data_IF_304013273695
#
_entry.id   IF_304013273695
#
_cell.length_a   1.000
_cell.length_b   1.000
_cell.length_c   1.000
_cell.angle_alpha   90.00
_cell.angle_beta   90.00
_cell.angle_gamma   90.00
#
_symmetry.space_group_name_H-M   'P 1'
#
loop_
_entity.id
_entity.type
_entity.pdbx_description
1 polymer ?
#
# COMPACT_ATOMS: atom_id res chain seq x y z
N UNK A 1 25.53 29.34 -17.65
CA UNK A 1 25.24 27.74 -18.17
C UNK A 1 25.20 26.82 -16.28
N UNK A 2 23.79 26.58 -16.16
CA UNK A 2 23.69 25.80 -14.84
C UNK A 2 24.65 24.68 -14.98
N UNK A 3 25.58 24.47 -13.75
CA UNK A 3 26.74 23.52 -13.88
C UNK A 3 25.83 22.66 -12.97
N UNK A 4 25.75 21.00 -13.99
CA UNK A 4 24.94 20.15 -12.46
C UNK A 4 25.90 18.82 -12.66
N UNK A 5 25.79 18.07 -11.78
CA UNK A 5 26.77 16.82 -11.52
C UNK A 5 26.26 15.96 -12.24
N UNK A 6 26.78 14.54 -12.76
CA UNK A 6 26.56 13.74 -13.61
C UNK A 6 25.75 13.00 -12.70
N UNK A 7 24.46 11.86 -13.06
CA UNK A 7 23.76 11.38 -12.05
C UNK A 7 22.90 11.78 -11.36
N UNK A 8 22.98 13.55 -11.54
CA UNK A 8 21.71 14.39 -10.68
C UNK A 8 20.56 13.82 -11.54
N UNK A 9 19.40 13.61 -10.57
CA UNK A 9 18.40 13.64 -11.00
C UNK A 9 17.48 15.21 -10.48
N UNK A 10 16.55 15.80 -11.76
CA UNK A 10 15.62 16.58 -11.47
C UNK A 10 14.33 16.25 -12.33
N UNK A 11 13.19 17.34 -11.19
CA UNK A 11 11.96 17.06 -12.09
C UNK A 11 11.93 18.28 -13.07
N UNK A 12 11.20 18.22 -14.03
CA UNK A 12 10.87 19.01 -15.48
C UNK A 12 9.50 18.58 -16.01
N UNK A 13 9.36 20.05 -15.97
CA UNK A 13 7.81 20.40 -16.43
C UNK A 13 6.95 19.94 -17.98
N UNK A 14 8.20 19.70 -18.31
CA UNK A 14 7.99 18.76 -19.84
C UNK A 14 8.31 17.76 -20.38
N UNK A 15 8.01 17.68 -21.68
CA UNK A 15 7.89 16.00 -21.92
C UNK A 15 8.86 15.71 -23.23
N UNK A 16 9.78 16.05 -22.64
CA UNK A 16 10.97 15.47 -23.38
C UNK A 16 12.05 15.59 -22.39
N UNK A 17 13.47 14.84 -22.62
CA UNK A 17 14.93 14.91 -21.76
C UNK A 17 15.52 16.14 -22.67
N UNK A 18 16.29 17.00 -21.83
CA UNK A 18 17.01 18.28 -22.43
C UNK A 18 18.46 17.25 -22.70
N UNK A 19 19.12 18.64 -23.77
CA UNK A 19 20.30 17.69 -24.19
C UNK A 19 21.36 17.52 -22.39
N UNK A 20 22.35 16.57 -22.83
CA UNK A 20 22.64 16.07 -21.73
C UNK A 20 22.28 14.95 -20.74
N UNK A 21 20.67 14.94 -20.66
CA UNK A 21 19.59 14.13 -19.33
C UNK A 21 18.90 13.04 -20.68
N UNK A 22 18.53 12.08 -19.95
CA UNK A 22 17.75 11.40 -20.24
C UNK A 22 16.30 10.99 -18.95
N UNK A 23 15.19 10.58 -19.78
CA UNK A 23 14.05 10.58 -18.99
C UNK A 23 14.30 9.01 -17.97
N UNK A 24 14.06 9.26 -17.07
CA UNK A 24 13.65 8.22 -15.72
C UNK A 24 12.96 7.26 -15.75
N UNK A 25 13.25 6.68 -16.93
CA UNK A 25 12.26 5.36 -17.70
C UNK A 25 12.40 3.85 -17.75
N UNK A 26 13.88 3.90 -16.38
CA UNK A 26 14.31 2.00 -16.22
C UNK A 26 15.31 1.56 -17.70
N UNK A 27 15.54 2.85 -19.12
CA UNK A 27 16.70 2.04 -20.05
C UNK A 27 18.06 1.19 -20.03
N UNK A 28 18.54 0.79 -20.12
CA UNK A 28 19.70 0.21 -20.58
C UNK A 28 20.94 1.30 -21.06
N UNK A 29 21.77 1.69 -20.65
CA UNK A 29 22.81 1.93 -21.73
C UNK A 29 23.70 1.06 -21.36
N UNK A 30 24.80 1.23 -22.24
CA UNK A 30 25.76 0.42 -22.33
C UNK A 30 27.40 1.24 -21.68
N UNK A 31 27.75 1.01 -21.23
CA UNK A 31 29.09 1.17 -19.86
C UNK A 31 29.96 1.75 -20.61
N UNK A 32 30.67 1.05 -21.70
CA UNK A 32 31.86 1.72 -22.24
C UNK A 32 31.42 3.28 -22.95
N UNK A 33 30.33 3.17 -22.95
CA UNK A 33 30.30 4.68 -23.43
C UNK A 33 29.63 5.77 -22.11
N UNK A 34 29.45 5.06 -21.29
CA UNK A 34 28.68 5.80 -19.90
C UNK A 34 29.94 5.26 -18.74
N UNK A 35 31.26 5.45 -18.49
CA UNK A 35 31.62 4.74 -17.81
C UNK A 35 31.90 5.80 -16.45
N UNK A 36 31.62 6.90 -16.69
CA UNK A 36 31.47 7.73 -15.83
C UNK A 36 30.05 7.75 -14.56
N UNK A 37 29.06 7.58 -15.69
CA UNK A 37 27.79 7.50 -14.91
C UNK A 37 27.82 6.25 -14.58
N UNK A 38 28.24 4.85 -15.01
CA UNK A 38 28.45 3.79 -14.31
C UNK A 38 28.92 3.66 -12.85
N UNK A 39 30.24 4.57 -13.31
CA UNK A 39 30.89 3.99 -11.62
C UNK A 39 29.94 5.17 -10.28
N UNK A 40 29.13 6.00 -10.47
CA UNK A 40 27.92 6.75 -9.86
C UNK A 40 27.10 5.20 -9.05
N UNK A 41 26.30 5.00 -10.43
CA UNK A 41 25.20 4.21 -9.97
C UNK A 41 25.23 2.75 -9.93
N UNK A 42 26.26 1.98 -10.38
CA UNK A 42 26.77 0.83 -10.75
C UNK A 42 25.53 0.29 -11.54
N UNK A 43 25.05 -1.09 -10.61
CA UNK A 43 23.58 -1.91 -10.75
C UNK A 43 22.69 -1.44 -10.35
N UNK A 44 22.24 -0.74 -9.42
CA UNK A 44 21.52 -0.14 -8.09
C UNK A 44 20.49 -0.47 -9.27
N UNK A 45 20.04 -0.16 -10.35
CA UNK A 45 18.51 0.31 -11.09
C UNK A 45 18.32 -1.03 -12.08
N UNK A 46 19.63 -1.96 -11.82
CA UNK A 46 19.28 -3.27 -12.65
C UNK A 46 20.29 -2.90 -13.76
N UNK A 47 20.46 -3.81 -14.59
CA UNK A 47 21.90 -4.24 -16.39
C UNK A 47 22.43 -5.51 -15.37
N UNK A 48 23.55 -5.47 -16.21
CA UNK A 48 24.46 -7.19 -15.83
C UNK A 48 25.52 -6.63 -15.06
N UNK A 49 25.99 -5.35 -14.69
CA UNK A 49 27.12 -4.57 -14.60
C UNK A 49 28.36 -4.77 -15.19
N UNK A 50 28.34 -5.13 -16.82
CA UNK A 50 29.68 -6.04 -17.54
C UNK A 50 29.54 -4.90 -18.53
N UNK A 51 28.14 -5.21 -19.25
CA UNK A 51 28.17 -4.64 -20.74
C UNK A 51 27.04 -3.42 -20.83
N UNK A 52 26.31 -3.36 -19.67
CA UNK A 52 25.21 -2.51 -19.92
C UNK A 52 24.94 -2.20 -17.85
N UNK A 53 24.10 -1.05 -17.53
CA UNK A 53 23.58 -0.61 -16.45
C UNK A 53 22.21 -0.09 -16.97
N UNK A 54 21.34 -0.24 -15.82
CA UNK A 54 20.03 0.67 -15.71
C UNK A 54 19.82 2.00 -15.16
N UNK A 55 19.40 2.88 -15.67
CA UNK A 55 18.58 4.09 -15.36
C UNK A 55 17.54 3.54 -14.55
N UNK A 56 17.50 5.24 -13.21
CA UNK A 56 16.25 4.97 -12.06
C UNK A 56 15.06 4.48 -13.59
N UNK A 57 13.55 3.86 -13.00
CA UNK A 57 12.67 4.51 -13.55
C UNK A 57 11.77 4.57 -12.40
N UNK A 58 11.42 5.98 -12.79
CA UNK A 58 10.14 6.98 -11.76
C UNK A 58 8.55 7.21 -12.41
N UNK A 59 8.90 6.07 -13.37
CA UNK A 59 7.31 6.12 -14.04
C UNK A 59 6.08 5.96 -12.85
N UNK A 60 5.13 6.24 -12.60
CA UNK A 60 4.15 6.18 -11.69
C UNK A 60 5.05 5.40 -10.43
N UNK A 61 6.11 6.05 -9.93
CA UNK A 61 6.11 6.03 -8.34
C UNK A 61 6.54 7.45 -7.68
N UNK A 62 6.41 7.25 -6.66
CA UNK A 62 7.06 8.39 -5.31
C UNK A 62 8.26 7.90 -4.94
N UNK A 63 9.14 9.36 -5.42
CA UNK A 63 10.81 9.10 -4.86
C UNK A 63 10.45 9.03 -3.12
N UNK A 64 11.12 8.39 -2.36
CA UNK A 64 11.36 8.50 -1.37
C UNK A 64 12.93 9.10 -0.81
N UNK A 65 13.10 9.83 0.33
CA UNK A 65 14.33 9.97 1.27
C UNK A 65 15.10 8.40 1.41
N UNK A 66 16.64 8.65 1.11
CA UNK A 66 17.33 7.42 1.11
C UNK A 66 17.63 7.50 2.94
N UNK A 67 17.97 8.36 3.55
CA UNK A 67 18.99 8.79 4.74
C UNK A 67 17.82 8.63 5.98
N UNK A 68 17.69 7.88 7.13
CA UNK A 68 17.21 7.43 8.22
C UNK A 68 16.16 9.03 8.27
N UNK A 69 15.52 8.95 8.79
CA UNK A 69 14.25 9.90 9.60
C UNK A 69 14.70 10.89 10.44
N UNK A 70 15.15 12.04 10.35
CA UNK A 70 15.49 13.21 11.25
C UNK A 70 14.80 13.20 12.52
N UNK A 71 13.28 12.37 12.77
CA UNK A 71 12.51 12.37 13.67
C UNK A 71 12.75 11.09 14.58
N UNK A 72 13.64 11.56 16.15
CA UNK A 72 13.72 10.17 17.12
C UNK A 72 12.90 9.25 16.82
N UNK A 73 11.26 9.30 16.75
CA UNK A 73 10.49 8.75 17.35
C UNK A 73 9.55 8.51 16.27
N UNK A 74 10.41 8.61 14.96
CA UNK A 74 9.52 7.73 14.01
C UNK A 74 11.22 7.73 13.37
N UNK A 75 11.34 6.28 13.80
CA UNK A 75 12.54 5.21 12.54
C UNK A 75 12.39 3.98 11.49
N UNK A 76 11.40 4.47 10.99
CA UNK A 76 11.07 3.43 9.55
C UNK A 76 12.72 2.41 9.39
N UNK A 77 12.51 1.24 9.30
CA UNK A 77 13.60 0.90 8.38
C UNK A 77 14.13 1.27 7.11
N UNK A 78 15.29 1.86 6.70
CA UNK A 78 15.91 2.61 6.11
C UNK A 78 16.10 1.31 4.20
N UNK A 79 15.13 2.14 3.42
CA UNK A 79 15.27 1.76 2.00
C UNK A 79 16.56 2.28 1.81
N UNK A 80 16.78 1.31 0.67
CA UNK A 80 18.13 1.22 -0.45
C UNK A 80 17.93 2.18 -1.54
N UNK A 81 19.28 2.95 -2.00
CA UNK A 81 19.06 3.43 -2.97
C UNK A 81 18.94 2.42 -4.13
N UNK A 82 17.80 2.52 -5.03
CA UNK A 82 17.19 1.46 -6.47
C UNK A 82 16.31 0.17 -5.48
N UNK A 83 16.13 0.64 -4.03
CA UNK A 83 14.78 -0.27 -3.86
C UNK A 83 13.63 0.06 -4.47
N UNK A 84 12.86 -0.56 -4.68
CA UNK A 84 11.26 -0.31 -5.05
C UNK A 84 10.19 -0.86 -4.44
N UNK A 85 8.82 -0.34 -3.72
CA UNK A 85 8.27 -0.84 -2.98
C UNK A 85 6.72 -0.34 -3.57
N UNK A 86 6.05 -0.46 -2.61
CA UNK A 86 4.27 0.02 -2.38
C UNK A 86 3.65 -0.79 -3.96
N UNK A 87 2.41 -0.47 -3.49
CA UNK A 87 1.18 -1.23 -4.35
C UNK A 87 0.57 0.40 -4.38
N UNK A 88 -0.39 -0.02 -5.97
CA UNK A 88 -1.54 1.48 -6.26
C UNK A 88 -2.57 1.20 -5.71
N UNK A 89 -2.98 -0.42 -5.64
CA UNK A 89 -4.18 -0.71 -4.75
C UNK A 89 -3.78 -2.08 -3.78
N UNK A 90 -4.75 -2.06 -3.16
CA UNK A 90 -4.65 -2.64 -1.83
C UNK A 90 -6.04 -3.28 -1.33
N UNK A 91 -5.52 -4.60 -1.14
CA UNK A 91 -7.18 -5.85 -0.94
C UNK A 91 -7.49 -5.74 0.56
N UNK A 92 -8.32 -5.01 1.04
CA UNK A 92 -8.44 -4.67 2.43
C UNK A 92 -9.02 -6.38 3.01
N UNK A 93 -8.01 -6.79 4.06
CA UNK A 93 -7.94 -8.11 4.46
C UNK A 93 -8.90 -8.12 6.02
N UNK A 94 -9.23 -8.79 6.51
CA UNK A 94 -10.01 -8.89 7.61
C UNK A 94 -8.17 -8.37 8.73
N UNK A 95 -7.33 -9.12 8.59
CA UNK A 95 -6.10 -9.09 9.22
C UNK A 95 -5.89 -7.29 9.20
N UNK A 96 -6.61 -5.92 7.86
CA UNK A 96 -5.92 -5.11 8.03
C UNK A 96 -6.93 -3.91 8.97
N UNK A 97 -8.42 -5.02 9.88
CA UNK A 97 -9.35 -4.09 10.20
C UNK A 97 -9.11 -4.63 11.75
N UNK A 98 -9.15 -4.06 12.76
CA UNK A 98 -9.83 -4.04 13.88
C UNK A 98 -10.51 -5.10 14.24
N UNK A 99 -10.02 -6.10 15.16
CA UNK A 99 -11.09 -7.20 15.36
C UNK A 99 -12.24 -7.06 16.15
N UNK A 100 -13.68 -7.43 16.22
CA UNK A 100 -14.71 -6.67 16.40
C UNK A 100 -16.08 -7.34 16.57
N UNK A 101 -16.42 -7.77 17.62
CA UNK A 101 -17.85 -8.76 17.81
C UNK A 101 -19.11 -7.85 17.36
N UNK A 102 -20.26 -8.34 17.07
CA UNK A 102 -21.67 -8.10 17.41
C UNK A 102 -22.20 -8.68 18.18
N UNK A 103 -22.70 -7.97 19.46
CA UNK A 103 -23.80 -8.68 20.10
C UNK A 103 -25.10 -8.94 19.53
N UNK A 104 -25.40 -9.91 19.27
CA UNK A 104 -27.41 -10.23 18.91
C UNK A 104 -27.94 -9.95 20.76
N UNK A 105 -28.76 -9.18 20.57
CA UNK A 105 -29.57 -9.09 21.96
C UNK A 105 -31.29 -9.85 21.88
N UNK A 106 -31.53 -10.16 22.32
CA UNK A 106 -32.60 -11.00 22.23
C UNK A 106 -33.12 -10.41 24.00
N UNK A 107 -35.13 -10.62 24.09
CA UNK A 107 -36.00 -10.34 24.71
C UNK A 107 -36.01 -11.87 25.92
N UNK A 108 -36.13 -11.80 27.05
CA UNK A 108 -37.10 -13.05 27.44
C UNK A 108 -38.36 -12.89 27.67
N UNK A 109 -39.13 -11.61 27.37
CA UNK A 109 -40.63 -11.23 27.06
C UNK A 109 -40.83 -12.26 25.74
N UNK A 110 -42.28 -12.68 26.23
CA UNK A 110 -42.73 -13.26 24.95
C UNK A 110 -42.81 -12.62 23.93
N UNK A 111 -42.92 -13.57 22.63
CA UNK A 111 -43.25 -12.88 21.20
C UNK A 111 -44.40 -12.51 21.07
N UNK A 112 -45.03 -11.44 20.82
CA UNK A 112 -45.82 -11.01 19.95
C UNK A 112 -46.11 -10.79 19.18
N UNK A 113 -45.36 -11.24 18.15
CA UNK A 113 -45.49 -10.42 16.81
C UNK A 113 -44.30 -11.53 16.57
N UNK A 114 -45.00 -11.97 14.93
CA UNK A 114 -44.22 -12.90 13.56
C UNK A 114 -43.48 -11.98 12.68
N UNK A 115 -43.71 -10.80 12.57
CA UNK A 115 -42.86 -9.84 11.92
C UNK A 115 -41.81 -9.28 12.32
N UNK A 116 -40.37 -9.62 12.02
CA UNK A 116 -39.13 -9.22 13.01
C UNK A 116 -38.51 -7.97 12.72
N UNK A 117 -39.76 -7.15 11.23
CA UNK A 117 -38.87 -5.44 10.71
C UNK A 117 -38.85 -4.57 12.25
N UNK A 118 -38.05 -3.78 12.72
CA UNK A 118 -37.92 -3.27 14.17
C UNK A 118 -38.05 -3.66 15.46
N UNK A 119 -37.74 -5.02 15.66
CA UNK A 119 -37.84 -5.75 16.58
C UNK A 119 -36.68 -6.81 16.66
N UNK A 120 -36.87 -7.00 18.20
CA UNK A 120 -35.90 -8.05 18.50
C UNK A 120 -36.43 -9.59 18.59
N UNK A 121 -35.56 -10.61 18.41
CA UNK A 121 -36.30 -11.66 19.30
C UNK A 121 -36.34 -12.18 20.57
N UNK A 122 -37.48 -13.25 20.81
CA UNK A 122 -38.02 -13.24 21.98
C UNK A 122 -38.43 -14.31 22.21
N UNK A 123 -38.79 -14.52 23.13
CA UNK A 123 -39.18 -16.10 23.81
C UNK A 123 -40.76 -16.83 23.22
N UNK A 124 -40.23 -17.74 22.32
CA UNK A 124 -41.26 -18.75 22.06
C UNK A 124 -42.47 -18.51 23.05
N UNK A 125 -43.60 -18.84 22.25
CA UNK A 125 -45.08 -18.65 23.17
C UNK A 125 -45.73 -20.48 22.91
N UNK A 126 -45.13 -21.02 21.84
CA UNK A 126 -44.95 -21.96 21.47
C UNK A 126 -45.12 -23.63 22.66
N UNK A 127 -45.85 -24.39 22.52
CA UNK A 127 -46.02 -25.30 23.62
C UNK A 127 -45.81 -26.79 22.95
N UNK A 128 -45.84 -26.63 20.97
CA UNK A 128 -45.48 -27.83 21.09
C UNK A 128 -43.59 -27.47 20.21
N UNK A 129 -42.79 -28.72 20.60
CA UNK A 129 -41.75 -28.67 20.23
C UNK A 129 -41.47 -27.73 18.49
N UNK A 130 -40.20 -27.29 18.34
CA UNK A 130 -39.07 -27.20 19.32
C UNK A 130 -39.39 -26.29 20.65
N UNK A 131 -38.08 -26.27 21.90
CA UNK A 131 -38.31 -25.45 22.68
C UNK A 131 -38.29 -23.92 22.84
N UNK A 132 -38.65 -23.53 23.88
CA UNK A 132 -38.39 -22.04 24.05
C UNK A 132 -36.50 -21.60 23.42
N UNK A 133 -36.56 -20.59 22.49
CA UNK A 133 -35.15 -20.48 21.83
C UNK A 133 -34.46 -19.17 22.94
N UNK A 134 -35.13 -18.25 23.07
CA UNK A 134 -34.84 -17.03 23.71
C UNK A 134 -35.59 -17.43 25.48
N UNK A 135 -34.94 -17.25 26.56
CA UNK A 135 -35.56 -17.08 27.77
C UNK A 135 -34.65 -16.43 28.67
N UNK A 136 -34.85 -16.24 30.04
CA UNK A 136 -34.14 -15.50 31.03
C UNK A 136 -32.50 -16.97 31.38
N UNK A 137 -31.60 -16.56 31.49
CA UNK A 137 -30.73 -17.47 31.76
C UNK A 137 -30.66 -18.13 32.68
N UNK A 138 -31.33 -19.48 32.80
CA UNK A 138 -31.72 -19.93 33.44
C UNK A 138 -30.61 -21.39 34.06
N UNK A 139 -29.80 -22.17 32.41
CA UNK A 139 -29.26 -23.23 32.79
C UNK A 139 -28.11 -22.71 31.39
N UNK A 140 -27.12 -23.84 30.39
CA UNK A 140 -26.29 -23.41 29.96
C UNK A 140 -27.02 -22.52 28.70
N UNK A 141 -26.09 -21.40 28.14
CA UNK A 141 -25.82 -21.16 27.27
C UNK A 141 -25.98 -21.83 25.98
N UNK A 142 -26.80 -21.88 24.74
CA UNK A 142 -26.68 -22.37 23.74
C UNK A 142 -26.14 -21.48 22.34
N UNK A 143 -24.61 -21.46 22.00
CA UNK A 143 -24.59 -20.94 20.60
C UNK A 143 -25.61 -20.38 19.50
N UNK A 144 -25.65 -19.43 19.18
CA UNK A 144 -26.86 -19.07 17.68
C UNK A 144 -25.85 -19.45 16.93
N UNK A 145 -26.81 -20.13 15.43
CA UNK A 145 -26.34 -20.03 14.50
C UNK A 145 -24.89 -19.25 14.06
N UNK A 146 -23.72 -19.03 13.89
CA UNK A 146 -23.46 -18.68 13.40
C UNK A 146 -23.00 -17.62 12.42
N UNK A 147 -24.36 -17.88 10.77
CA UNK A 147 -24.55 -16.72 10.37
C UNK A 147 -25.62 -16.32 10.56
N UNK A 148 -25.98 -15.81 11.53
CA UNK A 148 -26.84 -14.41 11.99
C UNK A 148 -25.74 -13.81 12.56
N UNK A 149 -24.78 -13.35 12.18
CA UNK A 149 -23.64 -12.34 12.17
C UNK A 149 -22.85 -13.09 11.14
N UNK A 150 -22.74 -12.62 9.99
CA UNK A 150 -21.64 -12.95 9.02
C UNK A 150 -20.40 -12.07 9.36
N UNK A 151 -19.67 -12.52 8.33
CA UNK A 151 -18.48 -11.35 8.06
C UNK A 151 -19.28 -10.60 6.39
N UNK A 152 -18.75 -9.45 6.21
CA UNK A 152 -19.38 -8.73 5.14
C UNK A 152 -17.54 -8.05 4.28
N UNK A 153 -18.23 -7.97 3.15
CA UNK A 153 -17.34 -7.71 2.11
C UNK A 153 -17.11 -8.65 1.25
N UNK A 154 -16.42 -7.94 0.14
CA UNK A 154 -16.06 -8.96 -1.35
C UNK A 154 -14.63 -8.91 -1.33
N UNK A 155 -13.83 -8.17 -0.27
CA UNK A 155 -12.44 -8.62 -1.05
C UNK A 155 -11.90 -7.55 -1.79
N UNK A 156 -12.77 -6.72 -2.30
CA UNK A 156 -12.17 -5.48 -3.40
C UNK A 156 -10.95 -5.39 -3.47
N UNK A 157 -10.15 -4.58 -4.03
CA UNK A 157 -8.76 -3.70 -4.10
C UNK A 157 -9.46 -2.11 -4.13
N UNK A 158 -9.02 -1.50 -3.44
CA UNK A 158 -8.89 0.10 -3.21
C UNK A 158 -7.75 0.86 -3.36
N UNK A 159 -8.15 1.85 -4.46
CA UNK A 159 -6.77 2.61 -4.58
C UNK A 159 -6.23 3.09 -3.61
N UNK A 160 -4.90 3.11 -3.37
CA UNK A 160 -3.53 2.98 -2.28
C UNK A 160 -2.75 4.26 -2.72
N UNK A 161 -3.27 5.29 -3.80
CA UNK A 161 -2.46 6.49 -4.13
C UNK A 161 -2.67 7.59 -3.16
N UNK A 162 -1.93 8.23 -2.81
CA UNK A 162 -2.11 9.71 -2.11
C UNK A 162 -2.88 10.49 -3.20
N UNK A 163 -3.25 11.49 -2.83
CA UNK A 163 -3.77 12.64 -4.23
C UNK A 163 -2.30 13.27 -4.45
N UNK A 164 -2.26 13.26 -5.77
CA UNK A 164 -0.50 13.52 -6.53
C UNK A 164 -0.65 14.46 -7.68
N UNK A 165 0.25 15.06 -8.23
CA UNK A 165 0.65 15.59 -9.65
C UNK A 165 1.35 15.07 -10.34
N UNK A 166 1.48 14.86 -11.77
CA UNK A 166 2.62 14.17 -12.23
C UNK A 166 3.33 15.25 -12.82
N UNK A 167 4.78 14.75 -12.78
CA UNK A 167 5.68 15.72 -13.21
C UNK A 167 7.18 15.04 -13.81
N UNK A 168 7.71 15.29 -14.80
CA UNK A 168 8.54 14.03 -14.91
C UNK A 168 10.19 13.97 -15.05
N UNK A 169 10.91 12.76 -14.55
CA UNK A 169 12.19 13.01 -13.61
C UNK A 169 13.07 12.97 -15.18
N UNK A 170 14.30 13.38 -15.04
CA UNK A 170 15.22 13.06 -15.68
C UNK A 170 16.74 13.07 -14.91
N UNK A 171 17.49 12.42 -15.52
CA UNK A 171 19.01 11.98 -15.36
C UNK A 171 19.88 12.64 -16.10
N UNK A 172 21.05 13.46 -15.50
CA UNK A 172 22.38 13.79 -16.51
C UNK A 172 22.84 12.90 -16.45
N UNK A 173 23.27 12.42 -17.76
CA UNK A 173 24.34 11.60 -18.41
C UNK A 173 25.28 12.59 -18.95
N UNK A 174 25.51 13.75 -18.21
CA UNK A 174 27.18 14.09 -18.51
C UNK A 174 26.93 15.50 -17.43
N UNK A 175 28.03 15.83 -17.12
CA UNK A 175 28.31 16.72 -16.28
C UNK A 175 29.42 16.85 -15.38
N UNK A 176 29.24 17.66 -13.79
CA UNK A 176 30.99 17.84 -13.19
C UNK A 176 30.55 16.41 -12.67
N UNK A 177 31.53 15.57 -12.57
CA UNK A 177 31.78 14.20 -11.61
C UNK A 177 32.00 14.63 -10.20
N UNK A 178 31.07 14.19 -9.19
CA UNK A 178 31.05 14.52 -8.34
C UNK A 178 32.20 13.92 -7.25
N UNK A 179 33.58 14.04 -7.06
CA UNK A 179 34.81 13.69 -6.43
C UNK A 179 34.00 13.73 -5.37
N UNK A 180 34.28 13.06 -4.11
CA UNK A 180 34.83 12.46 -2.79
C UNK A 180 35.95 12.92 -2.62
N UNK A 181 36.13 13.93 -1.43
CA UNK A 181 37.27 14.24 -0.46
C UNK A 181 37.81 13.12 0.60
#
# INVERSE_FOLDING_TARGET
MSEFFIGQIMMAGFNFAPKYWALCNGQLLPINQNQALFSLLGTQYGGNGTTNFALPDLRSRTPIGYPSSVDPSWQPTPAQIGQSGGVENVSLLSTNLPAHTHAMNASAANGDNRNPSGRLFAASTSTSAPPNLYAASTGPLVPQNPQTVAPAGDNQPHPNLQPYSVINFCVALSGIFPSRD
#
